data_IF_278469056197
#
_entry.id   IF_278469056197
#
_cell.length_a   1.000
_cell.length_b   1.000
_cell.length_c   1.000
_cell.angle_alpha   90.00
_cell.angle_beta   90.00
_cell.angle_gamma   90.00
#
_symmetry.space_group_name_H-M   'P 1'
#
loop_
_entity.id
_entity.type
_entity.pdbx_description
1 polymer ?
#
# COMPACT_ATOMS: atom_id res chain seq x y z
N UNK A 1 13.53 -14.81 -9.62
CA UNK A 1 13.32 -13.31 -10.01
C UNK A 1 12.83 -13.30 -11.49
N UNK A 2 12.01 -12.20 -11.69
CA UNK A 2 10.96 -11.95 -12.70
C UNK A 2 11.41 -10.46 -13.97
N UNK A 3 11.96 -11.01 -15.05
CA UNK A 3 12.89 -9.71 -15.88
C UNK A 3 11.32 -9.15 -16.57
N UNK A 4 11.32 -8.19 -16.76
CA UNK A 4 10.64 -7.07 -18.02
C UNK A 4 11.84 -6.46 -18.41
N UNK A 5 10.81 -6.25 -20.31
CA UNK A 5 11.32 -5.42 -20.77
C UNK A 5 10.32 -4.58 -21.39
N UNK A 6 10.74 -3.27 -20.94
CA UNK A 6 9.85 -2.11 -20.72
C UNK A 6 10.24 -0.64 -22.15
N UNK A 7 10.01 -0.24 -22.56
CA UNK A 7 9.81 0.80 -23.61
C UNK A 7 9.63 1.85 -22.85
N UNK A 8 10.31 3.13 -22.68
CA UNK A 8 10.19 4.03 -22.00
C UNK A 8 10.83 5.70 -22.77
N UNK A 9 9.67 6.62 -22.83
CA UNK A 9 10.13 7.82 -23.09
C UNK A 9 11.40 8.56 -22.38
N UNK A 10 11.79 10.03 -23.15
CA UNK A 10 12.88 10.20 -22.75
C UNK A 10 12.73 11.05 -21.63
N UNK A 11 11.03 11.22 -21.08
CA UNK A 11 11.09 12.27 -19.81
C UNK A 11 11.47 10.81 -18.75
N UNK A 12 10.54 10.27 -18.79
CA UNK A 12 10.55 8.86 -18.11
C UNK A 12 12.01 8.23 -17.80
N UNK A 13 12.91 8.89 -18.43
CA UNK A 13 14.37 8.06 -18.44
C UNK A 13 15.18 9.29 -17.25
N UNK A 14 15.20 10.46 -17.96
CA UNK A 14 15.23 11.59 -17.19
C UNK A 14 14.89 11.73 -15.52
N UNK A 15 13.48 11.32 -15.63
CA UNK A 15 12.64 11.28 -14.27
C UNK A 15 13.67 9.86 -13.55
N UNK A 16 13.57 9.25 -13.83
CA UNK A 16 14.45 7.48 -13.24
C UNK A 16 15.73 7.91 -12.78
N UNK A 17 16.44 8.66 -13.73
CA UNK A 17 17.77 9.31 -13.44
C UNK A 17 17.68 10.33 -11.87
N UNK A 18 16.87 11.14 -12.46
CA UNK A 18 16.57 12.27 -11.01
C UNK A 18 16.58 11.74 -9.86
N UNK A 19 15.51 10.45 -9.81
CA UNK A 19 15.31 9.92 -8.30
C UNK A 19 16.59 8.64 -8.41
N UNK A 20 17.32 8.36 -8.97
CA UNK A 20 18.44 7.62 -8.36
C UNK A 20 19.31 8.24 -8.59
N UNK A 21 19.63 9.38 -8.31
CA UNK A 21 20.62 10.78 -8.25
C UNK A 21 20.53 10.74 -6.92
N UNK A 22 19.09 11.11 -7.09
CA UNK A 22 18.73 11.86 -5.39
C UNK A 22 18.78 10.83 -4.30
N UNK A 23 18.41 9.56 -4.28
CA UNK A 23 18.67 8.45 -3.80
C UNK A 23 20.12 7.79 -3.53
N UNK A 24 20.95 8.20 -4.32
CA UNK A 24 22.12 7.56 -4.04
C UNK A 24 22.70 5.77 -4.70
N UNK A 25 21.36 5.36 -5.78
CA UNK A 25 21.06 4.25 -6.03
C UNK A 25 21.70 3.85 -7.06
N UNK A 26 22.33 2.97 -7.56
CA UNK A 26 23.66 2.12 -8.34
C UNK A 26 23.19 2.02 -9.59
N UNK A 27 21.68 1.44 -9.85
CA UNK A 27 21.55 1.65 -11.19
C UNK A 27 20.05 1.69 -11.16
N UNK A 28 19.35 2.09 -12.39
CA UNK A 28 18.10 2.33 -12.80
C UNK A 28 17.27 1.20 -12.41
N UNK A 29 17.04 -0.15 -12.45
CA UNK A 29 16.23 -1.32 -11.64
C UNK A 29 16.18 -0.51 -10.52
N UNK A 30 17.19 -0.09 -9.79
CA UNK A 30 16.65 -0.15 -8.13
C UNK A 30 16.06 1.32 -8.08
N UNK A 31 15.96 2.26 -8.98
CA UNK A 31 15.38 3.60 -8.84
C UNK A 31 14.18 3.28 -9.37
N UNK A 32 13.73 2.30 -10.36
CA UNK A 32 12.50 1.32 -10.72
C UNK A 32 11.58 0.87 -9.34
N UNK A 33 12.30 -0.03 -8.61
CA UNK A 33 12.06 -0.53 -7.47
C UNK A 33 11.75 0.23 -6.55
N UNK A 34 12.41 1.39 -6.47
CA UNK A 34 12.02 1.87 -5.35
C UNK A 34 10.72 2.95 -6.00
N UNK A 35 10.91 3.48 -6.82
CA UNK A 35 9.01 4.09 -7.73
C UNK A 35 7.93 3.31 -7.10
N UNK A 36 7.94 2.34 -7.55
CA UNK A 36 7.18 1.07 -7.65
C UNK A 36 6.82 1.05 -5.85
N UNK A 37 7.32 0.89 -5.13
CA UNK A 37 7.49 0.63 -3.32
C UNK A 37 7.00 2.30 -3.07
N UNK A 38 7.26 2.79 -3.87
CA UNK A 38 6.16 4.12 -3.18
C UNK A 38 4.57 4.37 -3.70
N UNK A 39 4.85 4.17 -5.20
CA UNK A 39 3.28 4.10 -5.24
C UNK A 39 2.52 2.84 -5.24
N UNK A 40 3.00 1.50 -4.61
CA UNK A 40 2.24 0.65 -4.04
C UNK A 40 1.94 1.39 -2.66
N UNK A 41 2.72 1.94 -1.87
CA UNK A 41 2.28 2.17 -0.70
C UNK A 41 0.79 3.71 -0.88
N UNK A 42 1.15 4.61 -1.71
CA UNK A 42 0.04 5.53 -2.22
C UNK A 42 -1.38 4.98 -2.96
N UNK A 43 -0.93 3.89 -3.84
CA UNK A 43 -2.19 3.06 -4.60
C UNK A 43 -2.53 1.66 -4.31
N UNK A 44 -2.07 1.02 -3.21
CA UNK A 44 -2.62 -0.56 -3.22
C UNK A 44 -2.75 0.26 -1.52
N UNK A 45 -4.38 -0.17 -1.30
CA UNK A 45 -4.53 -0.06 0.14
C UNK A 45 -3.43 -0.98 1.22
N UNK A 46 -3.06 -1.03 2.02
CA UNK A 46 -1.68 -1.96 3.07
C UNK A 46 -2.50 -3.23 2.99
N UNK A 47 -1.57 -4.49 2.76
CA UNK A 47 -2.53 -5.57 2.78
C UNK A 47 -3.03 -5.38 4.45
N UNK A 48 -3.97 -5.87 4.50
CA UNK A 48 -4.89 -5.95 5.76
C UNK A 48 -3.70 -6.76 6.81
N UNK A 49 -3.15 -6.04 7.64
CA UNK A 49 -2.41 -7.05 8.72
C UNK A 49 -3.37 -8.29 9.29
N UNK A 50 -2.74 -9.35 9.44
CA UNK A 50 -2.77 -10.87 9.22
C UNK A 50 -3.93 -10.79 10.32
N UNK A 51 -3.14 -9.88 11.46
CA UNK A 51 -4.65 -10.50 12.93
C UNK A 51 -5.83 -9.67 12.65
N UNK A 52 -5.61 -8.34 12.00
CA UNK A 52 -6.74 -7.73 11.59
C UNK A 52 -7.81 -8.43 10.90
N UNK A 53 -7.19 -9.34 9.94
CA UNK A 53 -8.45 -10.21 9.32
C UNK A 53 -8.77 -11.42 10.09
N UNK A 54 -8.23 -11.83 10.93
CA UNK A 54 -8.19 -12.64 11.92
C UNK A 54 -9.03 -12.42 13.18
N UNK A 55 -9.23 -11.17 13.62
CA UNK A 55 -9.58 -10.42 14.06
C UNK A 55 -11.10 -10.41 13.60
N UNK A 56 -11.55 -9.67 12.42
CA UNK A 56 -12.15 -9.51 11.47
C UNK A 56 -13.36 -11.25 11.26
N UNK A 57 -12.89 -12.37 10.66
CA UNK A 57 -12.51 -13.27 11.00
C UNK A 57 -13.71 -13.92 12.04
N UNK A 58 -13.11 -13.50 13.35
CA UNK A 58 -13.89 -13.83 14.28
C UNK A 58 -15.27 -13.38 14.88
N UNK A 59 -14.78 -11.54 14.90
CA UNK A 59 -15.89 -11.00 14.49
C UNK A 59 -17.47 -11.09 13.90
N UNK A 60 -16.94 -11.45 12.52
CA UNK A 60 -18.19 -12.21 11.10
C UNK A 60 -18.40 -13.79 11.96
N UNK A 61 -18.39 -14.15 13.11
CA UNK A 61 -19.13 -15.53 13.82
C UNK A 61 -20.24 -14.77 14.75
N UNK A 62 -20.06 -14.10 15.27
CA UNK A 62 -20.45 -13.13 16.17
C UNK A 62 -21.77 -12.70 15.88
N UNK A 63 -23.11 -13.18 16.42
CA UNK A 63 -23.96 -12.26 16.24
C UNK A 63 -24.71 -11.11 16.24
N UNK A 64 -25.22 -10.73 15.20
CA UNK A 64 -25.98 -9.03 15.42
C UNK A 64 -26.59 -8.56 16.20
N UNK A 65 -26.21 -7.00 16.79
CA UNK A 65 -27.22 -6.59 17.79
C UNK A 65 -27.71 -5.52 17.17
N UNK A 66 -28.77 -5.36 17.25
CA UNK A 66 -29.81 -4.20 16.76
C UNK A 66 -29.73 -2.72 17.63
N UNK A 67 -28.61 -2.21 17.33
CA UNK A 67 -28.22 -0.94 18.33
C UNK A 67 -29.29 0.28 17.89
N UNK A 68 -30.02 0.62 18.75
CA UNK A 68 -31.08 1.57 18.53
C UNK A 68 -30.27 3.41 18.61
N UNK A 69 -29.31 3.50 19.51
CA UNK A 69 -28.43 4.55 19.63
C UNK A 69 -27.11 4.26 19.74
N UNK A 70 -26.70 4.60 18.60
CA UNK A 70 -24.97 4.41 18.42
C UNK A 70 -24.09 4.69 19.52
N UNK A 71 -24.35 6.40 19.96
CA UNK A 71 -23.19 7.21 20.89
C UNK A 71 -23.64 6.32 22.16
N UNK A 72 -24.94 6.11 22.55
CA UNK A 72 -25.09 5.58 23.97
C UNK A 72 -24.58 3.83 24.31
N UNK A 73 -24.52 3.02 22.98
CA UNK A 73 -24.18 1.41 22.95
C UNK A 73 -22.76 1.62 23.07
N UNK A 74 -22.35 2.56 22.28
CA UNK A 74 -20.68 2.60 22.09
C UNK A 74 -20.06 3.34 23.37
N UNK A 75 -20.84 4.00 24.39
CA UNK A 75 -20.14 5.14 25.26
C UNK A 75 -19.51 6.26 24.73
N UNK A 76 -19.91 6.81 23.05
CA UNK A 76 -19.29 7.69 22.94
C UNK A 76 -20.05 9.10 23.36
N UNK A 77 -19.50 9.66 23.58
CA UNK A 77 -19.49 11.55 24.52
C UNK A 77 -20.08 12.27 22.79
#
# INVERSE_FOLDING_TARGET
MVQAVISIDEHEDRTINVVKGKFGLKNKSEAIRLIINEYEKELLEPELRPEYVEKMRKRAKEPTVKVKNFRKHFGLN
#
